data_IF_737001068760
#
_entry.id   IF_737001068760
#
_cell.length_a   1.000
_cell.length_b   1.000
_cell.length_c   1.000
_cell.angle_alpha   90.00
_cell.angle_beta   90.00
_cell.angle_gamma   90.00
#
_symmetry.space_group_name_H-M   'P 1'
#
loop_
_entity.id
_entity.type
_entity.pdbx_description
1 polymer ?
#
# COMPACT_ATOMS: atom_id res chain seq x y z
N UNK A 1 -12.16 -15.15 -46.11
CA UNK A 1 -11.52 -15.34 -44.80
C UNK A 1 -10.81 -14.65 -43.77
N UNK A 2 -10.52 -14.51 -42.83
CA UNK A 2 -9.82 -14.14 -41.79
C UNK A 2 -8.35 -14.53 -41.67
N UNK A 3 -7.48 -13.99 -41.96
CA UNK A 3 -5.66 -14.42 -42.40
C UNK A 3 -5.38 -13.84 -41.33
N UNK A 4 -5.81 -12.90 -39.97
CA UNK A 4 -4.89 -11.97 -39.48
C UNK A 4 -5.50 -12.67 -38.05
N UNK A 5 -4.60 -12.90 -37.14
CA UNK A 5 -4.75 -13.30 -35.41
C UNK A 5 -4.08 -12.47 -34.85
N UNK A 6 -4.65 -11.46 -33.73
CA UNK A 6 -4.36 -10.72 -33.28
C UNK A 6 -4.31 -10.99 -31.87
N UNK A 7 -3.24 -11.09 -31.09
CA UNK A 7 -2.65 -11.37 -29.55
C UNK A 7 -2.79 -10.34 -28.98
N UNK A 8 -3.10 -10.79 -27.31
CA UNK A 8 -3.30 -9.98 -26.68
C UNK A 8 -2.13 -10.34 -25.54
N UNK A 9 -0.89 -9.78 -24.69
CA UNK A 9 0.02 -10.17 -23.75
C UNK A 9 -0.77 -10.71 -22.60
N UNK A 10 -1.28 -9.81 -21.96
CA UNK A 10 -1.54 -9.94 -20.42
C UNK A 10 -3.03 -10.95 -20.26
N UNK A 11 -3.08 -11.83 -19.65
CA UNK A 11 -4.82 -12.52 -20.06
C UNK A 11 -4.45 -13.78 -21.21
N UNK A 12 -3.44 -13.54 -21.74
CA UNK A 12 -3.45 -14.50 -23.20
C UNK A 12 -2.32 -15.14 -22.62
N UNK A 13 -0.78 -14.68 -22.84
CA UNK A 13 0.33 -15.58 -22.33
C UNK A 13 0.86 -15.35 -21.24
N UNK A 14 0.34 -14.28 -20.63
CA UNK A 14 0.91 -13.98 -19.12
C UNK A 14 -0.40 -13.84 -18.09
N UNK A 15 0.05 -13.75 -17.34
CA UNK A 15 -0.68 -13.23 -15.86
C UNK A 15 -0.33 -11.93 -15.31
N UNK A 16 -1.12 -10.87 -14.84
CA UNK A 16 -1.36 -9.99 -13.79
C UNK A 16 -0.67 -10.35 -12.56
N UNK A 17 -0.48 -11.67 -12.36
CA UNK A 17 -0.21 -12.06 -10.76
C UNK A 17 1.12 -11.41 -10.46
N UNK A 18 2.12 -11.16 -11.38
CA UNK A 18 3.52 -10.66 -10.52
C UNK A 18 3.41 -9.13 -10.55
N UNK A 19 2.01 -8.29 -11.18
CA UNK A 19 2.10 -7.42 -10.63
C UNK A 19 1.72 -6.74 -9.30
N UNK A 20 0.59 -7.74 -9.04
CA UNK A 20 0.03 -7.71 -7.69
C UNK A 20 1.02 -8.37 -6.61
N UNK A 21 1.92 -9.02 -6.81
CA UNK A 21 3.16 -9.46 -5.98
C UNK A 21 3.90 -8.17 -5.97
N UNK A 22 4.52 -7.54 -6.65
CA UNK A 22 4.96 -6.12 -6.78
C UNK A 22 4.51 -5.23 -5.97
N UNK A 23 3.77 -5.02 -5.97
CA UNK A 23 2.43 -3.73 -5.37
C UNK A 23 2.42 -4.13 -3.57
N UNK A 24 2.40 -5.57 -3.26
CA UNK A 24 2.32 -6.05 -2.04
C UNK A 24 3.91 -5.61 -1.38
N UNK A 25 4.77 -5.93 -2.48
CA UNK A 25 6.21 -5.51 -1.77
C UNK A 25 6.47 -4.12 -1.84
N UNK A 26 6.14 -3.39 -2.72
CA UNK A 26 5.85 -1.92 -2.56
C UNK A 26 5.85 -1.23 -1.41
N UNK A 27 4.22 -1.48 -1.16
CA UNK A 27 3.58 -1.42 0.19
C UNK A 27 4.32 -1.70 1.71
N UNK A 28 5.12 -2.79 1.47
CA UNK A 28 5.79 -3.48 2.22
C UNK A 28 7.30 -2.73 2.43
N UNK A 29 8.07 -2.19 1.56
CA UNK A 29 9.26 -1.91 1.78
C UNK A 29 8.84 -0.49 1.92
N UNK A 30 7.72 0.75 1.96
CA UNK A 30 7.42 1.82 2.22
C UNK A 30 7.39 1.93 3.71
N UNK A 31 6.37 0.89 4.07
CA UNK A 31 6.20 0.91 5.49
C UNK A 31 7.29 0.45 6.50
N UNK A 32 8.19 -0.55 5.90
CA UNK A 32 9.21 -0.83 6.78
C UNK A 32 10.36 -0.86 6.67
N UNK A 33 10.91 -0.33 5.24
CA UNK A 33 12.28 -0.01 5.09
C UNK A 33 12.63 1.23 5.94
N UNK A 34 13.93 1.39 6.70
CA UNK A 34 14.57 2.31 7.30
C UNK A 34 14.67 4.00 5.96
N UNK A 35 14.75 3.45 4.37
CA UNK A 35 14.82 4.20 3.58
C UNK A 35 13.36 5.25 3.56
N UNK A 36 12.27 4.60 4.02
CA UNK A 36 11.15 5.50 4.10
C UNK A 36 10.43 5.44 5.60
N UNK A 37 9.27 4.82 5.56
CA UNK A 37 8.78 5.24 7.44
C UNK A 37 9.37 4.07 8.30
N UNK A 38 10.36 3.11 7.76
CA UNK A 38 11.24 2.37 8.97
C UNK A 38 10.79 1.30 10.36
N UNK A 39 9.15 1.03 10.08
CA UNK A 39 8.60 0.15 10.83
C UNK A 39 9.64 -1.01 11.13
N UNK A 40 10.09 -1.22 10.22
CA UNK A 40 11.15 -2.34 10.27
C UNK A 40 12.19 -2.44 11.75
N UNK A 41 12.57 -1.26 11.64
CA UNK A 41 13.53 -0.92 12.77
C UNK A 41 14.89 -0.90 12.16
N UNK A 42 15.93 -0.97 13.00
CA UNK A 42 17.52 -0.78 12.13
C UNK A 42 18.00 -1.57 11.31
N UNK A 43 17.14 -2.75 11.19
CA UNK A 43 18.18 -3.86 10.82
C UNK A 43 17.66 -4.19 9.27
N UNK A 44 19.02 -4.57 8.42
CA UNK A 44 19.19 -4.20 7.01
C UNK A 44 17.56 -4.81 6.67
N UNK A 45 16.86 -4.23 5.37
CA UNK A 45 15.62 -4.75 4.83
C UNK A 45 15.72 -5.58 3.71
N UNK A 46 15.66 -6.50 3.98
CA UNK A 46 15.25 -7.42 2.94
C UNK A 46 15.01 -7.52 1.63
N UNK A 47 15.73 -8.00 0.70
CA UNK A 47 15.17 -7.66 -0.62
C UNK A 47 15.24 -8.75 -1.59
N UNK A 48 15.75 -9.60 -1.09
CA UNK A 48 15.42 -11.14 -2.02
C UNK A 48 14.55 -12.15 -1.26
N UNK A 49 13.59 -12.03 -2.00
CA UNK A 49 12.76 -13.53 -1.37
C UNK A 49 12.36 -14.58 -2.31
N UNK A 50 11.90 -15.52 -1.93
CA UNK A 50 11.11 -16.41 -2.42
C UNK A 50 10.09 -16.13 -3.08
N UNK A 51 9.87 -16.93 -4.11
CA UNK A 51 7.77 -17.05 -4.26
C UNK A 51 6.91 -17.15 -3.11
N UNK A 52 7.11 -17.98 -2.24
CA UNK A 52 6.33 -18.56 -1.36
C UNK A 52 6.59 -17.13 -0.52
N UNK A 53 7.74 -16.32 0.34
CA UNK A 53 8.18 -15.36 0.77
C UNK A 53 6.91 -14.24 0.20
N UNK A 54 7.01 -14.04 -0.92
CA UNK A 54 5.89 -13.31 -2.30
C UNK A 54 4.56 -13.26 -1.79
N UNK A 55 3.98 -14.81 -1.72
CA UNK A 55 2.84 -14.82 -1.71
C UNK A 55 2.11 -14.70 -0.29
N UNK A 56 3.13 -15.00 0.48
CA UNK A 56 2.97 -14.39 2.42
C UNK A 56 2.66 -12.93 2.15
N UNK A 57 3.67 -12.54 2.02
CA UNK A 57 3.53 -10.92 1.88
C UNK A 57 2.49 -10.85 1.17
N UNK A 58 2.27 -10.86 0.38
CA UNK A 58 0.70 -9.95 -0.39
C UNK A 58 -0.14 -10.49 0.10
N UNK A 59 -0.79 -12.07 0.29
CA UNK A 59 -1.86 -13.01 1.65
C UNK A 59 -1.59 -11.63 2.89
N UNK A 60 -0.78 -11.11 3.57
CA UNK A 60 -0.78 -10.46 4.36
C UNK A 60 -1.22 -8.91 4.30
N UNK A 61 -0.68 -8.24 3.26
CA UNK A 61 -0.69 -6.98 3.19
C UNK A 61 -2.64 -6.65 2.26
N UNK A 62 -2.69 -8.18 1.57
CA UNK A 62 -4.30 -7.34 0.94
C UNK A 62 -5.02 -8.26 0.77
N UNK A 63 -4.61 -8.73 2.49
CA UNK A 63 -5.73 -9.66 2.62
C UNK A 63 -6.51 -10.98 2.26
N UNK A 64 -5.25 -11.63 1.50
CA UNK A 64 -5.51 -12.77 0.35
C UNK A 64 -6.51 -12.40 -0.27
N UNK A 65 -6.08 -11.05 -1.42
CA UNK A 65 -6.33 -10.25 -2.30
C UNK A 65 -7.56 -9.90 -2.03
N UNK A 66 -8.92 -9.48 -0.86
CA UNK A 66 -9.85 -9.00 -0.67
C UNK A 66 -9.65 -7.45 -0.82
N UNK A 67 -8.45 -7.13 -0.61
CA UNK A 67 -8.39 -5.89 -0.90
C UNK A 67 -8.34 -5.44 -2.29
N UNK A 68 -7.13 -6.26 -3.28
CA UNK A 68 -7.16 -5.95 -4.77
C UNK A 68 -8.96 -6.24 -5.19
N UNK A 69 -9.58 -7.23 -4.87
CA UNK A 69 -10.60 -7.41 -5.35
C UNK A 69 -11.67 -6.07 -5.09
N UNK A 70 -11.34 -6.07 -4.17
CA UNK A 70 -12.49 -4.41 -3.71
C UNK A 70 -12.04 -3.30 -4.39
N UNK A 71 -10.85 -3.20 -4.58
CA UNK A 71 -10.41 -1.90 -5.17
C UNK A 71 -10.54 -2.26 -7.09
N UNK A 72 -10.70 -3.80 -7.54
CA UNK A 72 -10.73 -4.15 -8.83
C UNK A 72 -12.60 -3.43 -9.38
N UNK A 73 -13.07 -4.18 -8.63
CA UNK A 73 -14.97 -4.02 -8.33
C UNK A 73 -15.23 -2.22 -8.19
N UNK A 74 -14.47 -1.23 -8.02
CA UNK A 74 -14.66 -0.26 -7.95
C UNK A 74 -13.73 0.66 -9.02
N UNK A 75 -13.57 -0.37 -9.97
CA UNK A 75 -13.01 0.40 -10.88
C UNK A 75 -11.87 0.70 -11.36
N UNK A 76 -10.88 0.53 -10.23
CA UNK A 76 -9.57 0.82 -9.66
C UNK A 76 -8.45 -0.53 -10.62
N UNK A 77 -8.23 -0.41 -11.76
CA UNK A 77 -7.12 -1.25 -12.15
C UNK A 77 -5.80 -0.70 -12.32
N UNK A 78 -5.21 -0.18 -12.55
CA UNK A 78 -3.49 0.41 -11.92
C UNK A 78 -3.47 0.17 -10.88
N UNK A 79 -2.33 -0.61 -10.72
CA UNK A 79 -1.53 -0.61 -9.77
C UNK A 79 -0.86 0.04 -8.42
N UNK A 80 -0.67 1.35 -9.42
CA UNK A 80 0.10 2.37 -8.37
C UNK A 80 -1.15 2.80 -7.66
N UNK A 81 -2.06 3.11 -8.34
CA UNK A 81 -3.38 3.89 -7.60
C UNK A 81 -3.67 2.46 -6.53
N UNK A 82 -3.65 1.27 -6.47
CA UNK A 82 -3.72 0.24 -5.36
C UNK A 82 -2.69 0.33 -4.34
N UNK A 83 -1.47 0.98 -4.76
CA UNK A 83 -0.35 0.89 -3.91
C UNK A 83 -0.70 2.02 -3.03
N UNK A 84 -1.12 3.28 -4.18
CA UNK A 84 -0.99 4.29 -3.12
C UNK A 84 -2.38 5.01 -2.11
N UNK A 85 -2.79 4.26 -2.73
CA UNK A 85 -4.67 4.00 -1.79
C UNK A 85 -4.03 3.33 -0.04
N UNK A 86 -3.63 2.16 -0.58
CA UNK A 86 -3.20 1.12 0.40
C UNK A 86 -2.09 1.65 1.50
N UNK A 87 -1.18 2.59 0.97
CA UNK A 87 -0.34 2.81 1.60
C UNK A 87 -0.63 4.21 2.76
N UNK A 88 -1.39 5.24 2.17
CA UNK A 88 -2.20 6.60 2.50
C UNK A 88 -3.46 5.46 3.70
N UNK A 89 -4.20 4.56 3.62
CA UNK A 89 -4.78 4.58 4.86
C UNK A 89 -3.74 3.56 5.73
N UNK A 90 -2.67 2.99 5.17
CA UNK A 90 -1.74 2.88 6.55
C UNK A 90 -1.63 4.22 7.60
N UNK A 91 -1.00 5.32 6.63
CA UNK A 91 -0.01 6.34 6.93
C UNK A 91 -1.22 7.08 7.53
N UNK A 92 -2.77 7.00 7.50
CA UNK A 92 -3.36 7.98 8.27
C UNK A 92 -3.79 7.14 9.19
N UNK A 93 -3.54 5.32 9.38
CA UNK A 93 -3.73 4.94 10.47
C UNK A 93 -2.57 4.53 11.78
N UNK A 94 -1.45 4.93 11.18
CA UNK A 94 -0.42 4.92 12.20
C UNK A 94 -0.34 6.34 12.61
N UNK A 95 -0.54 7.31 11.46
CA UNK A 95 -1.01 8.80 12.48
C UNK A 95 -1.46 9.19 13.41
N UNK A 96 -2.95 8.06 13.48
CA UNK A 96 -3.85 8.31 14.28
C UNK A 96 -3.80 7.53 15.96
N UNK A 97 -2.27 6.52 15.79
CA UNK A 97 -1.82 5.89 16.89
C UNK A 97 -0.73 6.81 17.74
N UNK A 98 -0.72 7.92 17.02
CA UNK A 98 0.18 9.46 18.32
C UNK A 98 -0.18 9.67 19.39
N UNK A 99 0.21 9.85 20.05
CA UNK A 99 -0.32 11.02 21.55
C UNK A 99 -0.34 12.35 20.57
N UNK A 100 -1.20 13.21 21.34
CA UNK A 100 -1.90 14.55 20.93
C UNK A 100 -0.82 15.40 20.32
N UNK A 101 0.18 15.63 20.75
CA UNK A 101 0.98 16.61 20.42
C UNK A 101 1.93 16.45 19.12
N UNK A 102 1.97 14.69 19.42
CA UNK A 102 2.94 13.98 18.05
C UNK A 102 1.89 13.83 16.88
N UNK A 103 0.29 13.73 17.49
CA UNK A 103 -0.71 13.51 16.20
C UNK A 103 -0.92 14.94 15.48
N UNK A 104 -0.48 15.92 16.20
CA UNK A 104 -0.68 17.28 15.62
C UNK A 104 0.41 17.66 14.59
N UNK A 105 1.31 16.89 15.19
CA UNK A 105 2.89 17.30 13.64
C UNK A 105 2.39 16.12 12.32
N UNK A 106 1.93 15.33 12.75
CA UNK A 106 1.61 14.29 12.01
C UNK A 106 0.56 15.17 10.78
N UNK A 107 -0.35 15.09 11.69
CA UNK A 107 -1.75 15.94 10.87
C UNK A 107 -0.84 16.80 9.68
N UNK A 108 0.10 17.80 10.58
CA UNK A 108 0.71 18.88 9.30
C UNK A 108 1.61 18.16 7.91
N UNK A 109 2.23 17.30 8.52
CA UNK A 109 2.99 16.59 7.95
C UNK A 109 2.18 15.85 6.39
N UNK A 110 0.81 15.43 7.22
CA UNK A 110 -0.60 14.74 6.15
C UNK A 110 -0.66 15.89 5.05
N UNK A 111 -0.21 17.14 5.33
CA UNK A 111 -0.94 18.50 4.13
C UNK A 111 0.28 18.55 3.19
N UNK A 112 1.58 18.03 3.59
CA UNK A 112 2.75 18.37 2.77
C UNK A 112 2.84 17.39 2.03
N UNK A 113 3.53 17.46 0.53
CA UNK A 113 3.72 16.40 -0.29
C UNK A 113 4.67 15.21 0.25
N UNK A 114 4.24 14.16 0.27
CA UNK A 114 4.65 12.85 0.67
C UNK A 114 5.84 12.42 -0.19
N UNK A 115 6.79 12.96 0.00
CA UNK A 115 8.31 13.43 -0.46
C UNK A 115 9.19 12.34 0.36
N UNK A 116 10.79 11.74 0.30
CA UNK A 116 11.20 11.47 1.09
C UNK A 116 11.61 11.99 2.74
N UNK A 117 11.66 13.34 2.54
CA UNK A 117 11.90 14.41 3.95
C UNK A 117 10.52 14.42 4.82
N UNK A 118 8.97 14.12 4.17
CA UNK A 118 8.38 14.26 4.30
C UNK A 118 8.33 12.21 5.43
N UNK A 119 8.47 11.32 4.37
CA UNK A 119 8.71 10.19 5.19
C UNK A 119 9.79 9.99 6.31
N UNK A 120 10.79 11.04 6.16
CA UNK A 120 12.00 10.60 7.56
C UNK A 120 11.14 11.50 8.20
N UNK A 121 10.48 12.29 8.82
CA UNK A 121 9.80 13.13 9.78
C UNK A 121 8.85 11.98 10.59
N UNK A 122 8.46 11.38 9.78
CA UNK A 122 7.01 10.14 9.71
C UNK A 122 7.80 9.46 10.43
N UNK A 123 9.23 8.69 10.01
CA UNK A 123 10.37 7.30 10.90
C UNK A 123 10.84 8.08 12.04
N UNK A 124 11.13 9.46 12.33
CA UNK A 124 11.45 10.13 13.48
C UNK A 124 10.36 10.31 14.43
N UNK A 125 9.44 10.41 14.05
CA UNK A 125 7.95 10.37 14.87
C UNK A 125 7.41 9.17 15.32
N UNK A 126 7.58 8.13 13.89
CA UNK A 126 7.40 6.24 14.50
C UNK A 126 7.96 5.73 15.97
N UNK A 127 9.72 5.93 15.09
CA UNK A 127 10.88 5.90 16.48
C UNK A 127 10.50 6.37 17.81
N UNK A 128 10.06 7.54 18.25
CA UNK A 128 9.72 7.51 19.03
C UNK A 128 8.73 7.59 19.87
N UNK A 129 7.65 7.21 19.08
CA UNK A 129 6.17 6.16 19.32
C UNK A 129 6.09 5.04 18.45
N UNK A 130 6.45 4.51 19.14
CA UNK A 130 5.99 3.46 18.48
C UNK A 130 4.49 2.83 18.17
N UNK A 131 4.72 2.66 16.40
CA UNK A 131 3.04 2.34 16.16
C UNK A 131 3.57 0.98 15.10
N UNK A 132 1.56 0.49 14.94
CA UNK A 132 1.81 -0.90 14.21
C UNK A 132 1.17 -0.79 12.90
N UNK A 133 1.29 -1.12 11.78
CA UNK A 133 0.64 -1.15 10.85
C UNK A 133 -0.53 -2.53 10.96
N UNK A 134 -1.96 -1.99 10.23
CA UNK A 134 -2.99 -2.87 10.38
C UNK A 134 -3.38 -3.07 9.39
N UNK A 135 -3.47 -4.13 8.41
CA UNK A 135 -3.58 -4.56 6.93
C UNK A 135 -5.48 -4.41 6.97
N UNK A 136 -5.89 -4.88 8.10
CA UNK A 136 -7.65 -5.03 7.96
C UNK A 136 -8.30 -3.59 8.00
N UNK A 137 -7.26 -2.77 8.58
CA UNK A 137 -8.17 -1.04 8.50
C UNK A 137 -8.23 -0.94 7.53
N UNK A 138 -8.32 -1.23 5.77
CA UNK A 138 -8.15 -0.87 4.64
C UNK A 138 -10.04 -1.35 4.37
N UNK A 139 -10.26 -2.62 4.62
CA UNK A 139 -11.75 -3.24 4.55
C UNK A 139 -12.59 -2.58 6.15
N UNK A 140 -12.18 -2.44 7.08
CA UNK A 140 -13.03 -1.68 7.98
C UNK A 140 -13.36 -0.37 7.12
N UNK A 141 -12.43 0.43 7.15
CA UNK A 141 -12.60 2.12 6.70
C UNK A 141 -13.74 1.73 5.14
N UNK A 142 -13.24 1.06 4.60
CA UNK A 142 -13.96 1.23 2.73
C UNK A 142 -14.72 0.07 2.75
N UNK A 143 -15.00 -0.64 2.92
CA UNK A 143 -16.05 -2.06 2.50
C UNK A 143 -17.58 -1.42 2.15
N UNK A 144 -18.01 -0.79 3.45
CA UNK A 144 -19.31 -0.01 3.54
C UNK A 144 -19.37 1.15 2.41
N UNK A 145 -18.60 1.55 1.62
CA UNK A 145 -18.56 3.37 0.79
C UNK A 145 -19.21 2.61 -0.41
N UNK A 146 -19.94 3.27 -1.24
CA UNK A 146 -20.05 3.07 -2.71
C UNK A 146 -19.31 3.79 -3.41
N UNK A 147 -18.30 4.44 -3.35
CA UNK A 147 -17.18 5.34 -3.70
C UNK A 147 -16.24 4.46 -5.07
N UNK A 148 -16.05 5.33 -6.24
CA UNK A 148 -16.05 4.85 -7.32
C UNK A 148 -14.59 5.27 -7.47
N UNK A 149 -13.27 5.11 -8.49
CA UNK A 149 -11.88 5.38 -8.18
C UNK A 149 -11.72 7.19 -7.86
N UNK A 150 -12.68 7.62 -8.91
CA UNK A 150 -12.00 9.05 -8.57
C UNK A 150 -12.69 9.74 -6.97
N UNK A 151 -13.81 9.37 -6.70
CA UNK A 151 -14.25 9.63 -5.47
C UNK A 151 -13.04 9.00 -3.80
N UNK A 152 -12.62 7.70 -4.21
CA UNK A 152 -11.42 7.19 -3.37
C UNK A 152 -10.73 7.97 -3.25
N UNK A 153 -9.60 8.51 -4.28
CA UNK A 153 -8.53 9.09 -4.68
C UNK A 153 -8.64 10.82 -4.47
N UNK A 154 -9.30 11.14 -4.94
CA UNK A 154 -9.66 12.36 -4.56
C UNK A 154 -10.56 13.17 -3.71
N UNK A 155 -10.51 12.84 -2.80
CA UNK A 155 -11.09 13.25 -1.10
C UNK A 155 -10.55 14.58 -0.71
#
# INVERSE_FOLDING_TARGET
>A
MIQTVLFDVDGVFLSEERYFDASALTVRELLMSSHYLGLGGEQPFQTEYSDQEIAAIRSKVFLNDDVLNFLKSRGMNANWDMIYITTSVQLIHLAAQLPDEARDQAVRLLTEPIDHKTLAAFRSLFRKYPVKPDFHRFMVDYKETKAEKQELIFI
#
